data_IF_541282453363
#
_entry.id   IF_541282453363
#
_cell.length_a   1.000
_cell.length_b   1.000
_cell.length_c   1.000
_cell.angle_alpha   90.00
_cell.angle_beta   90.00
_cell.angle_gamma   90.00
#
_symmetry.space_group_name_H-M   'P 1'
#
loop_
_entity.id
_entity.type
_entity.pdbx_description
1 polymer ?
#
# COMPACT_ATOMS: atom_id res chain seq x y z
N UNK A 1 -18.26 52.60 -18.91
CA UNK A 1 -17.02 51.44 -20.06
C UNK A 1 -16.26 50.40 -19.33
N UNK A 2 -17.01 50.01 -17.73
CA UNK A 2 -16.07 48.88 -17.05
C UNK A 2 -16.77 47.52 -16.30
N UNK A 3 -18.02 47.29 -17.07
CA UNK A 3 -18.62 45.94 -17.00
C UNK A 3 -18.67 44.85 -17.31
N UNK A 4 -17.88 45.64 -19.02
CA UNK A 4 -17.79 44.72 -20.38
C UNK A 4 -16.22 43.60 -19.71
N UNK A 5 -15.87 43.88 -19.25
CA UNK A 5 -13.96 43.33 -18.59
C UNK A 5 -14.23 41.92 -18.14
N UNK A 6 -14.86 42.57 -16.61
CA UNK A 6 -15.31 41.46 -15.78
C UNK A 6 -16.24 40.22 -16.34
N UNK A 7 -16.79 40.25 -17.43
CA UNK A 7 -17.28 39.07 -17.79
C UNK A 7 -16.88 38.20 -18.40
N UNK A 8 -15.82 39.22 -19.22
CA UNK A 8 -14.94 37.79 -20.12
C UNK A 8 -14.11 36.92 -19.70
N UNK A 9 -13.52 37.94 -18.40
CA UNK A 9 -12.45 36.90 -17.27
C UNK A 9 -12.88 36.01 -16.63
N UNK A 10 -14.27 35.99 -16.54
CA UNK A 10 -14.94 34.79 -15.84
C UNK A 10 -15.13 33.73 -16.48
N UNK A 11 -15.39 33.72 -17.48
CA UNK A 11 -15.41 32.77 -18.79
C UNK A 11 -14.45 31.99 -19.26
N UNK A 12 -13.27 33.11 -19.18
CA UNK A 12 -11.98 31.67 -19.56
C UNK A 12 -11.64 30.60 -18.17
N UNK A 13 -12.24 31.01 -17.37
CA UNK A 13 -11.71 30.20 -16.27
C UNK A 13 -12.70 28.90 -16.05
N UNK A 14 -13.62 28.87 -16.55
CA UNK A 14 -14.51 27.99 -16.62
C UNK A 14 -14.23 26.60 -17.04
N UNK A 15 -13.02 26.57 -18.10
CA UNK A 15 -12.48 25.63 -19.01
C UNK A 15 -11.71 24.54 -18.66
N UNK A 16 -11.39 24.20 -17.54
CA UNK A 16 -10.36 23.35 -16.96
C UNK A 16 -11.36 22.38 -16.20
N UNK A 17 -12.00 21.50 -17.05
CA UNK A 17 -12.66 20.44 -15.99
C UNK A 17 -10.95 19.50 -16.14
N UNK A 18 -10.26 19.59 -15.20
CA UNK A 18 -9.21 18.72 -14.61
C UNK A 18 -9.87 17.20 -15.24
N UNK A 19 -9.07 16.72 -16.29
CA UNK A 19 -9.15 15.04 -16.46
C UNK A 19 -8.30 14.96 -14.74
N UNK A 20 -8.83 15.00 -13.76
CA UNK A 20 -8.82 14.75 -12.19
C UNK A 20 -8.58 13.10 -12.49
N UNK A 21 -7.45 12.08 -12.13
CA UNK A 21 -7.26 10.98 -11.85
C UNK A 21 -7.41 11.09 -10.46
N UNK A 22 -8.13 9.88 -10.61
CA UNK A 22 -8.16 9.33 -8.69
C UNK A 22 -6.93 8.29 -8.38
N UNK A 23 -5.71 8.74 -7.76
CA UNK A 23 -5.13 7.90 -6.96
C UNK A 23 -4.97 7.92 -5.85
N UNK A 24 -4.19 6.59 -5.41
CA UNK A 24 -3.42 6.67 -4.18
C UNK A 24 -2.18 6.66 -3.96
N UNK A 25 -1.87 7.00 -2.37
CA UNK A 25 -0.52 6.95 -1.85
C UNK A 25 -0.61 5.77 -1.54
N UNK A 26 0.96 5.27 -2.45
CA UNK A 26 1.47 4.17 -1.87
C UNK A 26 2.93 3.78 -0.90
N UNK A 27 3.40 5.41 -0.50
CA UNK A 27 4.71 5.15 0.39
C UNK A 27 4.22 5.22 1.69
N UNK A 28 4.84 4.36 2.43
CA UNK A 28 4.38 5.10 4.13
C UNK A 28 4.21 6.44 4.91
N UNK A 29 5.33 7.62 4.16
CA UNK A 29 5.24 8.55 4.40
C UNK A 29 5.43 8.86 2.99
N UNK A 30 4.95 10.04 2.05
CA UNK A 30 4.71 10.67 1.33
C UNK A 30 4.43 12.18 1.68
N UNK A 31 5.95 13.12 1.19
CA UNK A 31 5.71 14.42 1.52
C UNK A 31 5.21 15.44 0.29
N UNK A 32 3.84 16.43 0.51
CA UNK A 32 3.61 16.93 -0.37
C UNK A 32 4.65 18.00 -0.33
N UNK A 33 4.92 18.60 -1.24
CA UNK A 33 5.99 19.54 -1.85
C UNK A 33 4.97 20.92 -2.88
N UNK A 34 5.63 22.09 -2.45
CA UNK A 34 5.28 23.22 -2.63
C UNK A 34 5.48 23.58 -4.09
N UNK A 35 6.63 22.49 -4.69
CA UNK A 35 6.98 22.76 -6.40
C UNK A 35 7.38 21.31 -6.71
N UNK A 36 7.68 21.30 -7.73
CA UNK A 36 8.12 20.07 -8.73
C UNK A 36 9.19 19.92 -8.30
N UNK A 37 10.22 19.89 -6.95
CA UNK A 37 11.88 19.57 -6.65
C UNK A 37 11.66 19.37 -5.52
N UNK A 38 12.66 17.70 -5.44
CA UNK A 38 12.77 17.34 -3.90
C UNK A 38 13.89 18.44 -3.13
N UNK A 39 14.31 19.83 -3.50
CA UNK A 39 14.43 20.47 -2.58
C UNK A 39 13.44 21.90 -2.25
N UNK A 40 12.00 21.72 -2.65
CA UNK A 40 10.97 23.12 -2.08
C UNK A 40 10.39 22.48 -1.12
N UNK A 41 9.78 23.23 -0.33
CA UNK A 41 9.41 23.25 0.96
C UNK A 41 8.33 22.09 1.15
N UNK A 42 8.02 21.39 2.22
CA UNK A 42 7.27 20.40 2.29
C UNK A 42 6.22 21.08 3.04
N UNK A 43 5.10 20.96 2.52
CA UNK A 43 3.74 21.51 3.15
C UNK A 43 3.09 20.92 3.87
N UNK A 44 3.27 19.49 3.79
CA UNK A 44 2.18 18.33 4.89
C UNK A 44 2.98 16.84 4.31
N UNK A 45 2.66 15.62 5.11
CA UNK A 45 2.85 14.33 4.78
C UNK A 45 1.70 13.26 4.57
N UNK A 46 1.15 12.41 3.51
CA UNK A 46 0.51 11.96 3.44
C UNK A 46 0.76 10.28 3.64
N UNK A 47 -0.01 9.39 4.46
CA UNK A 47 -0.25 8.67 4.72
C UNK A 47 -0.69 7.47 3.21
N UNK A 48 -0.07 6.13 3.77
CA UNK A 48 -0.43 5.01 2.54
C UNK A 48 -1.51 5.05 2.68
N UNK A 49 -2.38 4.73 1.74
CA UNK A 49 -3.77 4.87 1.55
C UNK A 49 -4.82 5.39 1.04
N UNK A 50 -3.95 6.85 1.14
CA UNK A 50 -4.74 8.16 1.13
C UNK A 50 -5.14 8.26 -0.44
N UNK A 51 -6.69 8.67 -0.35
CA UNK A 51 -6.95 8.57 -1.93
C UNK A 51 -6.65 10.30 -2.24
N UNK A 52 -5.93 11.09 -3.55
CA UNK A 52 -5.76 12.00 -3.89
C UNK A 52 -6.31 12.51 -5.34
N UNK A 53 -6.46 13.15 -5.42
CA UNK A 53 -6.94 13.51 -7.19
C UNK A 53 -5.63 14.27 -7.98
N UNK A 54 -5.37 13.88 -9.08
CA UNK A 54 -4.24 14.48 -10.15
C UNK A 54 -4.43 15.58 -10.54
N UNK A 55 -4.32 16.82 -10.08
CA UNK A 55 -4.66 17.99 -11.11
C UNK A 55 -3.60 17.90 -12.46
N UNK A 56 -2.74 17.55 -12.42
CA UNK A 56 -1.84 18.21 -12.87
C UNK A 56 -0.55 17.30 -13.47
N UNK A 57 0.19 17.19 -14.25
CA UNK A 57 1.50 16.05 -14.33
C UNK A 57 2.83 17.06 -15.47
N UNK A 58 3.62 17.02 -14.16
CA UNK A 58 4.97 17.42 -14.60
C UNK A 58 6.15 16.49 -14.54
N UNK A 59 5.90 16.17 -15.68
CA UNK A 59 7.58 15.16 -15.43
C UNK A 59 7.37 14.01 -14.48
N UNK A 60 8.23 13.61 -13.34
CA UNK A 60 8.09 13.17 -12.58
C UNK A 60 7.52 13.16 -11.37
N UNK A 61 7.00 14.45 -11.28
CA UNK A 61 5.72 14.61 -10.59
C UNK A 61 4.14 15.38 -10.74
N UNK A 62 3.18 14.90 -10.26
CA UNK A 62 1.94 14.98 -9.96
C UNK A 62 1.47 16.35 -8.99
N UNK A 63 0.70 17.41 -9.47
CA UNK A 63 -0.24 18.01 -8.71
C UNK A 63 -1.11 17.37 -7.80
N UNK A 64 -0.87 17.09 -7.04
CA UNK A 64 -2.24 16.65 -6.14
C UNK A 64 -2.95 17.38 -5.39
N UNK A 65 -4.32 16.96 -5.09
CA UNK A 65 -5.43 17.61 -4.29
C UNK A 65 -5.64 16.17 -3.44
N UNK A 66 -6.22 16.83 -1.90
CA UNK A 66 -6.54 16.03 -1.31
C UNK A 66 -7.34 16.93 -0.04
N UNK A 67 -8.64 17.00 -0.33
CA UNK A 67 -9.57 17.47 0.44
C UNK A 67 -9.33 19.17 0.17
N UNK A 68 -8.56 19.90 1.74
CA UNK A 68 -8.27 21.40 1.50
C UNK A 68 -6.54 21.32 0.98
N UNK A 69 -5.92 20.67 1.16
CA UNK A 69 -4.53 20.67 1.01
C UNK A 69 -4.16 20.15 -0.67
N UNK A 70 -3.17 21.34 -0.85
CA UNK A 70 -2.80 20.60 -3.02
C UNK A 70 -1.60 21.09 -2.58
N UNK A 71 -0.62 20.46 -3.59
CA UNK A 71 0.63 20.66 -3.89
C UNK A 71 1.31 19.37 -4.81
N UNK A 72 2.72 19.38 -4.51
CA UNK A 72 3.51 18.17 -5.71
C UNK A 72 3.82 17.08 -5.06
N UNK A 73 3.61 15.84 -5.60
CA UNK A 73 4.05 14.69 -5.20
C UNK A 73 4.67 13.93 -6.27
N UNK A 74 5.98 13.15 -5.68
CA UNK A 74 6.69 12.23 -6.93
C UNK A 74 5.16 11.27 -7.51
N UNK A 75 5.79 11.22 -8.69
CA UNK A 75 5.16 9.42 -9.28
C UNK A 75 5.33 8.26 -8.26
N UNK A 76 6.40 7.99 -8.29
CA UNK A 76 6.81 7.34 -7.41
C UNK A 76 6.24 7.08 -6.44
N UNK A 77 5.76 8.29 -5.85
CA UNK A 77 4.43 7.75 -4.28
C UNK A 77 3.43 7.70 -4.69
N UNK A 78 3.07 7.74 -5.93
CA UNK A 78 1.07 7.30 -6.25
C UNK A 78 1.20 6.38 -6.94
N UNK A 79 0.26 5.64 -7.28
CA UNK A 79 -0.37 4.44 -7.55
C UNK A 79 -2.19 4.40 -8.03
N UNK A 80 -2.42 3.86 -8.80
CA UNK A 80 -3.95 4.32 -9.76
C UNK A 80 -4.98 3.20 -8.96
N UNK A 81 -4.12 1.91 -8.40
CA UNK A 81 -4.87 0.91 -7.20
C UNK A 81 -4.54 1.53 -6.40
N UNK A 82 -5.68 1.32 -5.05
CA UNK A 82 -5.52 1.12 -3.87
C UNK A 82 -4.27 0.55 -3.21
N UNK A 83 -3.32 0.45 -2.53
CA UNK A 83 -2.67 -0.17 -2.01
C UNK A 83 -3.15 -1.21 -1.21
N UNK A 84 -3.42 -3.23 -1.45
CA UNK A 84 -4.03 -3.78 -0.92
C UNK A 84 -3.28 -3.38 0.50
N UNK A 85 -4.47 -3.40 1.41
CA UNK A 85 -3.78 -3.81 2.68
C UNK A 85 -3.03 -5.41 3.03
N UNK A 86 -2.82 -5.10 4.15
CA UNK A 86 -1.76 -6.32 4.31
C UNK A 86 -2.74 -7.67 4.71
N UNK A 87 -2.96 -8.45 3.65
CA UNK A 87 -3.47 -9.43 3.77
C UNK A 87 -2.77 -10.71 4.14
N UNK A 88 -2.44 -10.39 5.84
CA UNK A 88 -1.69 -11.47 5.98
C UNK A 88 -1.95 -12.68 6.00
N UNK A 89 -1.59 -13.58 4.94
CA UNK A 89 -1.81 -15.03 4.94
C UNK A 89 -0.90 -15.64 5.57
N UNK A 90 -0.28 -15.06 6.25
CA UNK A 90 1.24 -16.30 6.67
C UNK A 90 0.31 -15.67 8.41
N UNK A 91 -0.79 -14.82 8.72
CA UNK A 91 -0.49 -13.93 9.78
C UNK A 91 -2.20 -14.15 10.39
N UNK A 92 -2.99 -15.04 9.65
CA UNK A 92 -4.45 -15.82 9.82
C UNK A 92 -3.55 -17.05 10.56
N UNK A 93 -3.10 -17.09 11.79
CA UNK A 93 -2.29 -18.54 12.45
C UNK A 93 -3.29 -19.98 11.85
N UNK A 94 -2.50 -20.56 12.11
CA UNK A 94 -2.61 -22.18 12.80
C UNK A 94 -4.27 -21.72 13.43
N UNK A 95 -5.02 -20.86 13.25
CA UNK A 95 -6.23 -20.61 13.41
C UNK A 95 -7.23 -22.07 12.93
N UNK A 96 -6.51 -23.35 14.51
CA UNK A 96 -6.98 -25.03 14.29
C UNK A 96 -8.40 -24.28 12.88
N UNK A 97 -8.22 -25.09 11.64
CA UNK A 97 -9.13 -25.47 10.83
C UNK A 97 -10.10 -26.71 11.01
N UNK A 98 -10.52 -26.50 12.38
CA UNK A 98 -11.47 -27.59 13.02
C UNK A 98 -12.43 -26.12 13.30
N UNK A 99 -12.53 -24.89 14.09
CA UNK A 99 -13.52 -24.08 14.05
C UNK A 99 -14.33 -23.25 12.98
N UNK A 100 -13.45 -23.32 12.03
CA UNK A 100 -14.11 -23.20 10.47
C UNK A 100 -14.66 -23.90 10.03
N UNK A 101 -15.79 -24.50 10.57
CA UNK A 101 -16.38 -25.83 9.90
C UNK A 101 -17.36 -24.94 9.40
N UNK A 102 -17.80 -24.57 7.93
CA UNK A 102 -18.68 -25.44 6.52
C UNK A 102 -18.46 -24.26 5.71
N UNK A 103 -17.24 -23.77 4.98
CA UNK A 103 -17.87 -24.71 3.41
C UNK A 103 -17.16 -24.69 2.16
N UNK A 104 -15.64 -24.21 2.70
CA UNK A 104 -14.19 -24.38 1.75
C UNK A 104 -13.09 -24.87 1.96
N UNK A 105 -13.17 -25.27 3.40
CA UNK A 105 -11.22 -25.61 3.97
C UNK A 105 -11.33 -26.83 3.03
N UNK A 106 -12.39 -28.33 2.70
CA UNK A 106 -11.67 -29.31 2.68
C UNK A 106 -10.83 -29.86 1.35
N UNK A 107 -10.76 -28.57 0.51
CA UNK A 107 -10.42 -28.81 -0.91
C UNK A 107 -9.03 -28.49 -0.76
N UNK A 108 -8.59 -27.93 -0.24
CA UNK A 108 -6.86 -27.78 0.07
C UNK A 108 -6.46 -28.70 1.03
N UNK A 109 -7.13 -28.52 2.19
CA UNK A 109 -6.42 -29.92 2.86
C UNK A 109 -6.54 -31.27 1.98
N UNK A 110 -7.79 -31.27 1.68
CA UNK A 110 -7.49 -33.30 0.70
C UNK A 110 -6.64 -32.95 -0.73
N UNK A 111 -6.50 -31.80 -1.37
CA UNK A 111 -5.73 -31.77 -2.34
C UNK A 111 -4.25 -31.26 -1.92
N UNK A 112 -3.85 -30.97 -0.61
CA UNK A 112 -2.79 -31.11 0.13
C UNK A 112 -2.33 -32.33 0.67
N UNK A 113 -2.96 -33.18 1.46
CA UNK A 113 -2.78 -34.49 1.59
C UNK A 113 -2.51 -35.63 0.70
N UNK A 114 -3.46 -35.04 -0.53
CA UNK A 114 -3.07 -36.12 -2.03
C UNK A 114 -1.29 -35.70 -2.53
N UNK A 115 -0.79 -34.52 -2.62
CA UNK A 115 0.62 -34.18 -2.27
C UNK A 115 1.23 -34.62 -1.32
N UNK A 116 1.09 -34.96 -0.36
CA UNK A 116 2.48 -35.17 0.54
C UNK A 116 2.65 -34.13 1.70
N UNK A 117 1.46 -33.23 1.64
CA UNK A 117 1.47 -31.76 2.19
C UNK A 117 1.02 -31.88 3.21
N UNK A 118 0.84 -32.79 4.37
CA UNK A 118 0.35 -32.94 5.43
C UNK A 118 1.36 -32.51 6.47
N UNK A 119 1.18 -32.16 7.91
CA UNK A 119 1.99 -31.59 9.13
C UNK A 119 3.03 -33.21 8.72
N UNK A 120 2.80 -34.15 9.01
CA UNK A 120 3.11 -35.59 9.30
C UNK A 120 3.76 -35.66 7.84
N UNK A 121 3.83 -35.68 6.60
CA UNK A 121 4.73 -36.17 6.00
C UNK A 121 5.79 -34.74 5.93
N UNK A 122 5.48 -33.57 6.27
CA UNK A 122 6.24 -32.36 6.47
C UNK A 122 7.54 -32.51 7.49
N UNK A 123 7.00 -33.26 8.71
CA UNK A 123 7.83 -33.49 10.07
C UNK A 123 8.98 -34.68 8.89
N UNK A 124 7.80 -36.18 8.14
CA UNK A 124 8.90 -36.55 7.72
C UNK A 124 10.12 -36.66 6.99
N UNK A 125 9.77 -35.35 6.52
CA UNK A 125 10.58 -35.02 5.31
C UNK A 125 11.42 -34.14 5.71
N UNK A 126 11.60 -33.73 6.61
CA UNK A 126 12.29 -33.11 7.98
C UNK A 126 13.41 -34.33 8.34
N UNK A 127 13.00 -34.62 9.16
CA UNK A 127 13.88 -36.17 9.68
C UNK A 127 14.30 -37.14 8.67
N UNK A 128 13.97 -37.05 7.30
CA UNK A 128 14.88 -37.59 6.01
C UNK A 128 16.08 -36.58 5.59
N UNK A 129 15.89 -35.43 5.87
CA UNK A 129 16.65 -34.02 5.58
C UNK A 129 16.24 -33.57 4.51
N UNK A 130 15.28 -34.10 3.20
CA UNK A 130 14.81 -33.50 2.22
C UNK A 130 14.38 -32.26 2.15
N UNK A 131 13.71 -31.84 3.58
CA UNK A 131 13.32 -30.45 3.39
C UNK A 131 14.24 -29.92 4.95
N UNK A 132 13.45 -28.44 5.13
CA UNK A 132 13.57 -27.98 6.95
C UNK A 132 12.29 -27.13 7.19
N UNK A 133 11.26 -27.84 7.33
CA UNK A 133 10.19 -27.65 7.98
C UNK A 133 10.93 -26.80 9.65
N UNK A 134 11.09 -27.47 9.72
CA UNK A 134 11.69 -27.15 11.03
C UNK A 134 12.18 -25.52 11.32
N UNK A 135 12.84 -25.11 10.48
CA UNK A 135 13.62 -23.79 9.97
C UNK A 135 11.81 -23.36 9.83
N UNK A 136 11.45 -23.90 8.51
CA UNK A 136 10.32 -22.90 8.25
C UNK A 136 8.96 -22.64 9.57
N UNK A 137 9.02 -23.28 10.15
CA UNK A 137 8.20 -23.52 11.22
C UNK A 137 8.68 -22.33 12.43
N UNK A 138 9.76 -22.40 12.18
CA UNK A 138 10.41 -21.19 13.15
C UNK A 138 10.27 -19.63 12.54
N UNK A 139 10.58 -19.67 11.13
CA UNK A 139 10.43 -18.54 10.80
C UNK A 139 8.88 -17.85 10.91
N UNK A 140 7.89 -18.93 10.38
CA UNK A 140 6.69 -18.61 10.92
C UNK A 140 5.90 -18.31 12.22
N UNK A 141 6.97 -18.15 13.61
CA UNK A 141 6.45 -18.41 14.20
C UNK A 141 7.09 -16.28 14.77
N UNK A 142 7.51 -16.10 14.11
CA UNK A 142 8.32 -14.55 13.69
C UNK A 142 7.19 -13.97 13.50
N UNK A 143 6.04 -13.49 14.57
CA UNK A 143 5.23 -12.20 14.30
C UNK A 143 5.51 -10.93 14.12
N UNK A 144 6.01 -10.10 13.21
CA UNK A 144 6.94 -8.62 14.09
C UNK A 144 5.28 -7.73 13.67
N UNK A 145 4.97 -6.64 15.12
CA UNK A 145 4.34 -5.78 15.20
C UNK A 145 4.29 -4.83 14.15
N UNK A 146 3.50 -4.05 13.45
CA UNK A 146 3.13 -3.20 12.66
C UNK A 146 4.12 -2.09 13.42
N UNK A 147 3.73 -1.78 14.67
CA UNK A 147 4.31 -0.95 15.37
C UNK A 147 6.23 -0.92 15.63
N UNK A 148 6.52 -2.24 15.83
CA UNK A 148 8.03 -2.51 15.73
C UNK A 148 8.62 -2.30 14.63
N UNK A 149 7.76 -2.93 13.24
CA UNK A 149 8.33 -2.26 12.03
C UNK A 149 8.79 -0.90 11.70
N UNK A 150 7.59 -0.19 11.98
CA UNK A 150 7.38 1.14 11.99
C UNK A 150 8.48 1.76 12.86
N UNK A 151 9.07 1.43 14.14
CA UNK A 151 10.39 1.74 15.19
C UNK A 151 11.40 1.36 14.28
N UNK A 152 11.71 0.51 13.82
CA UNK A 152 13.04 0.10 12.95
C UNK A 152 13.08 0.87 11.64
N UNK A 153 12.45 1.26 11.57
CA UNK A 153 12.32 2.29 10.17
C UNK A 153 12.55 3.41 10.33
N UNK A 154 12.25 3.80 11.48
CA UNK A 154 12.40 5.34 11.51
C UNK A 154 13.95 5.37 12.47
N UNK A 155 14.19 4.36 13.37
CA UNK A 155 15.90 4.42 13.87
C UNK A 155 16.89 3.96 12.44
N UNK A 156 16.58 3.21 11.61
CA UNK A 156 17.38 3.00 10.71
C UNK A 156 17.52 3.94 9.43
N UNK A 157 16.55 4.05 9.12
CA UNK A 157 16.47 4.91 7.66
C UNK A 157 16.37 6.38 8.12
N UNK A 158 16.36 7.17 9.13
CA UNK A 158 16.05 8.43 9.63
C UNK A 158 17.08 8.69 10.50
N UNK A 159 18.87 8.96 10.15
CA UNK A 159 19.55 9.88 11.19
C UNK A 159 18.96 11.35 11.45
#
# INVERSE_FOLDING_TARGET
MKKGVLSLMAVLAMGMAAMASTMYVQSREAPLMQEPSFGAAVLGTFTQGREVRVLETQGTWHRVQAEEQQGWMSRLALTSNPPLGRVGVIGAGEERLEDSVRRRTSAVVTAGAARGLTPEDRARASEMGLSNYHALAQMERLHLEEEEIIRFHREVVAP
#
